data_IF_699664206711
#
_entry.id   IF_699664206711
#
_cell.length_a   1.000
_cell.length_b   1.000
_cell.length_c   1.000
_cell.angle_alpha   90.00
_cell.angle_beta   90.00
_cell.angle_gamma   90.00
#
_symmetry.space_group_name_H-M   'P 1'
#
loop_
_entity.id
_entity.type
_entity.pdbx_description
1 polymer ?
#
# COMPACT_ATOMS: atom_id res chain seq x y z
N UNK A 1 -42.11 24.16 22.69
CA UNK A 1 -42.70 23.00 22.28
C UNK A 1 -42.47 23.04 20.50
N UNK A 2 -42.01 22.06 20.28
CA UNK A 2 -41.64 21.33 18.29
C UNK A 2 -41.20 22.64 17.55
N UNK A 3 -40.09 22.55 17.25
CA UNK A 3 -39.02 23.02 16.24
C UNK A 3 -39.25 21.53 14.94
N UNK A 4 -39.85 21.79 13.91
CA UNK A 4 -40.09 21.04 13.13
C UNK A 4 -38.65 21.11 11.79
N UNK A 5 -38.01 19.67 11.41
CA UNK A 5 -37.20 19.96 10.52
C UNK A 5 -37.38 19.35 9.46
N UNK A 6 -37.57 20.73 8.35
CA UNK A 6 -37.67 20.40 7.01
C UNK A 6 -36.79 19.70 6.29
N UNK A 7 -37.44 18.67 5.48
CA UNK A 7 -36.85 18.04 4.87
C UNK A 7 -36.29 18.25 3.46
N UNK A 8 -35.38 19.08 3.53
CA UNK A 8 -34.60 19.47 1.81
C UNK A 8 -34.10 18.59 1.28
N UNK A 9 -34.66 18.31 0.07
CA UNK A 9 -34.39 17.32 -1.20
C UNK A 9 -33.50 17.96 -2.05
N UNK A 10 -31.93 17.94 -1.88
CA UNK A 10 -31.28 18.82 -2.38
C UNK A 10 -30.89 17.67 -3.66
N UNK A 11 -31.87 17.75 -5.29
CA UNK A 11 -31.03 17.75 -5.80
C UNK A 11 -29.76 17.86 -6.67
N UNK A 12 -28.88 17.30 -6.78
CA UNK A 12 -27.52 17.93 -7.05
C UNK A 12 -27.07 16.75 -8.40
N UNK A 13 -27.15 17.37 -9.52
CA UNK A 13 -26.64 17.35 -10.73
C UNK A 13 -25.83 15.73 -10.70
N UNK A 14 -26.00 15.49 -11.58
CA UNK A 14 -25.14 14.59 -12.53
C UNK A 14 -23.62 15.54 -13.37
N UNK A 15 -22.60 15.15 -12.09
CA UNK A 15 -21.47 15.91 -12.76
C UNK A 15 -20.41 14.42 -13.27
N UNK A 16 -21.09 14.10 -14.78
CA UNK A 16 -20.04 13.57 -15.85
C UNK A 16 -19.17 13.78 -15.36
N UNK A 17 -17.70 13.16 -15.24
CA UNK A 17 -16.23 13.42 -15.36
C UNK A 17 -16.00 12.16 -14.89
N UNK A 18 -15.29 12.25 -16.08
CA UNK A 18 -14.64 11.12 -17.01
C UNK A 18 -13.41 10.60 -16.50
N UNK A 19 -13.48 9.77 -14.94
CA UNK A 19 -12.54 9.10 -14.73
C UNK A 19 -12.45 7.87 -14.91
N UNK A 20 -12.33 6.85 -15.95
CA UNK A 20 -11.47 6.00 -15.78
C UNK A 20 -10.38 5.67 -14.78
N UNK A 21 -11.11 5.50 -13.48
CA UNK A 21 -10.71 5.05 -12.67
C UNK A 21 -11.35 3.83 -12.25
N UNK A 22 -10.64 2.42 -12.72
CA UNK A 22 -10.94 1.31 -13.01
C UNK A 22 -10.19 1.25 -11.13
N UNK A 23 -11.57 0.98 -10.69
CA UNK A 23 -11.98 0.63 -8.97
C UNK A 23 -11.30 -1.01 -9.61
N UNK A 24 -10.15 -1.00 -9.43
CA UNK A 24 -9.42 -2.51 -8.87
C UNK A 24 -10.40 -3.26 -7.64
N UNK A 25 -11.34 -3.96 -7.72
CA UNK A 25 -12.13 -4.51 -6.69
C UNK A 25 -10.89 -5.61 -7.00
N UNK A 26 -9.75 -5.51 -5.73
CA UNK A 26 -8.88 -6.71 -5.55
C UNK A 26 -9.87 -7.83 -5.30
N UNK A 27 -10.10 -8.70 -5.85
CA UNK A 27 -11.32 -9.81 -5.00
C UNK A 27 -9.99 -10.80 -4.22
N UNK A 28 -8.88 -10.59 -3.96
CA UNK A 28 -7.36 -11.04 -3.35
C UNK A 28 -8.03 -11.27 -1.93
N UNK A 29 -7.91 -12.28 -1.39
CA UNK A 29 -8.33 -12.56 -0.23
C UNK A 29 -7.44 -12.15 0.64
N UNK A 30 -7.90 -11.71 1.88
CA UNK A 30 -7.99 -10.17 3.01
C UNK A 30 -6.25 -10.61 3.38
N UNK A 31 -6.24 -12.23 3.37
CA UNK A 31 -4.90 -12.47 4.05
C UNK A 31 -3.75 -11.80 2.88
N UNK A 32 -4.14 -12.24 1.99
CA UNK A 32 -2.99 -12.01 0.82
C UNK A 32 -2.59 -10.72 0.58
N UNK A 33 -3.56 -9.56 0.99
CA UNK A 33 -3.67 -8.44 0.59
C UNK A 33 -2.71 -7.82 2.28
N UNK A 34 -2.84 -8.28 3.25
CA UNK A 34 -2.17 -7.91 4.66
C UNK A 34 -0.89 -8.49 4.84
N UNK A 35 -0.86 -9.49 3.79
CA UNK A 35 1.18 -10.17 3.93
C UNK A 35 1.95 -9.24 3.17
N UNK A 36 1.12 -8.81 1.56
CA UNK A 36 2.15 -8.60 0.90
C UNK A 36 1.96 -7.16 1.49
N UNK A 37 1.51 -6.76 2.07
CA UNK A 37 1.21 -4.88 2.62
C UNK A 37 2.60 -5.01 4.02
N UNK A 38 2.53 -6.12 4.73
CA UNK A 38 3.50 -6.24 5.97
C UNK A 38 4.94 -6.86 5.35
N UNK A 39 5.10 -7.04 4.70
CA UNK A 39 6.12 -7.56 3.67
C UNK A 39 6.77 -6.19 2.97
N UNK A 40 5.80 -5.10 2.35
CA UNK A 40 6.53 -3.85 1.96
C UNK A 40 6.91 -3.17 3.39
N UNK A 41 5.91 -3.10 4.82
CA UNK A 41 6.86 -2.27 5.65
C UNK A 41 7.75 -2.86 6.35
N UNK A 42 7.87 -4.11 6.23
CA UNK A 42 9.33 -4.74 6.93
C UNK A 42 10.52 -4.41 6.00
N UNK A 43 10.19 -4.28 4.40
CA UNK A 43 11.07 -3.93 3.27
C UNK A 43 11.64 -2.17 3.62
N UNK A 44 10.77 -1.47 3.35
CA UNK A 44 11.07 -0.42 3.79
C UNK A 44 11.54 0.02 5.37
N UNK A 45 11.44 -0.79 6.07
CA UNK A 45 11.89 -0.28 7.70
C UNK A 45 13.66 -1.00 7.36
N UNK A 46 13.46 -1.68 6.43
CA UNK A 46 15.34 -2.41 6.26
C UNK A 46 16.10 -1.60 5.44
N UNK A 47 15.02 -0.72 4.47
CA UNK A 47 16.10 0.46 3.54
C UNK A 47 16.23 1.77 4.73
N UNK A 48 15.47 2.07 5.40
CA UNK A 48 15.62 3.14 6.66
C UNK A 48 17.11 2.70 7.35
N UNK A 49 17.31 1.38 8.01
CA UNK A 49 18.26 1.21 8.71
C UNK A 49 19.51 0.96 7.88
N UNK A 50 19.49 0.26 6.77
CA UNK A 50 20.43 0.53 5.66
C UNK A 50 20.72 1.72 4.86
N UNK A 51 19.79 3.10 5.26
CA UNK A 51 20.71 4.39 5.09
C UNK A 51 21.06 5.05 5.90
N UNK A 52 20.71 4.52 7.26
CA UNK A 52 21.11 4.94 8.81
C UNK A 52 23.31 4.28 8.67
N UNK A 53 22.99 3.01 8.22
CA UNK A 53 24.15 1.98 8.69
C UNK A 53 25.20 3.03 7.41
N UNK A 54 24.65 3.17 6.01
CA UNK A 54 25.32 3.76 5.01
C UNK A 54 25.96 5.04 5.11
N UNK A 55 24.89 6.06 5.76
CA UNK A 55 25.27 7.42 6.47
C UNK A 55 25.81 7.60 7.57
N UNK A 56 26.16 6.67 7.90
CA UNK A 56 27.66 6.65 9.60
C UNK A 56 28.76 6.15 8.66
N UNK A 57 28.92 6.23 7.62
CA UNK A 57 29.85 5.39 7.00
C UNK A 57 30.93 4.05 7.62
N UNK A 58 29.83 3.39 8.31
CA UNK A 58 30.65 2.35 9.89
C UNK A 58 30.37 1.35 9.07
N UNK A 59 29.60 0.79 8.10
CA UNK A 59 29.55 -0.48 7.70
C UNK A 59 28.49 -0.79 6.44
N UNK A 60 29.56 -0.12 5.37
CA UNK A 60 29.02 -0.65 3.82
C UNK A 60 28.38 -1.80 3.71
N UNK A 61 29.04 -2.97 3.91
CA UNK A 61 28.54 -4.25 3.74
C UNK A 61 27.20 -4.47 4.64
N UNK A 62 27.16 -3.91 6.15
CA UNK A 62 25.64 -4.28 6.02
C UNK A 62 24.39 -3.15 5.47
N UNK A 63 25.20 -2.45 4.77
CA UNK A 63 23.81 -1.78 4.48
C UNK A 63 23.53 -2.37 2.71
N UNK A 64 24.56 -2.53 2.08
CA UNK A 64 24.28 -4.15 1.19
C UNK A 64 23.23 -4.70 1.52
N UNK A 65 23.64 -5.90 2.83
CA UNK A 65 22.97 -7.03 3.11
C UNK A 65 21.55 -6.38 3.31
N UNK A 66 21.15 -5.55 4.42
CA UNK A 66 20.15 -4.90 4.00
C UNK A 66 19.23 -4.58 3.25
N UNK A 67 19.92 -4.12 2.40
CA UNK A 67 19.43 -3.69 1.17
C UNK A 67 19.01 -4.93 0.22
N UNK A 68 19.96 -6.06 0.20
CA UNK A 68 19.79 -7.35 -0.32
C UNK A 68 18.26 -7.85 -0.08
N UNK A 69 18.41 -7.53 1.62
CA UNK A 69 16.86 -8.10 2.19
C UNK A 69 15.52 -7.96 1.90
N UNK A 70 15.64 -6.05 2.27
CA UNK A 70 14.53 -5.29 1.80
C UNK A 70 13.90 -5.81 0.23
N UNK A 71 15.28 -6.25 -0.59
CA UNK A 71 14.45 -6.21 -2.28
C UNK A 71 13.92 -8.11 -2.12
N UNK A 72 14.51 -8.93 -1.24
CA UNK A 72 13.60 -10.43 -1.29
C UNK A 72 12.26 -9.63 -0.90
N UNK A 73 12.05 -9.09 0.15
CA UNK A 73 10.57 -9.09 0.72
C UNK A 73 9.58 -7.86 -0.18
N UNK A 74 10.29 -7.02 -0.91
CA UNK A 74 9.40 -6.46 -1.78
C UNK A 74 9.38 -7.57 -2.77
N UNK A 75 9.93 -8.71 -3.65
CA UNK A 75 9.63 -9.53 -4.13
C UNK A 75 8.65 -10.86 -3.59
N UNK A 76 8.82 -11.43 -2.61
CA UNK A 76 7.22 -11.83 -2.02
C UNK A 76 6.33 -10.68 -2.24
N UNK A 77 5.99 -9.63 -1.51
CA UNK A 77 5.28 -8.60 -1.78
C UNK A 77 4.53 -8.67 -2.88
N UNK A 78 5.40 -8.74 -3.90
CA UNK A 78 5.23 -8.74 -5.34
C UNK A 78 4.45 -10.21 -6.23
N UNK A 79 4.69 -10.79 -4.96
CA UNK A 79 4.27 -12.63 -5.57
C UNK A 79 3.26 -12.81 -5.10
N UNK A 80 3.13 -12.39 -3.73
CA UNK A 80 1.53 -12.25 -3.33
C UNK A 80 0.65 -11.25 -4.48
N UNK A 81 0.85 -9.87 -4.33
CA UNK A 81 -0.23 -9.43 -4.99
C UNK A 81 -0.44 -9.62 -6.71
N UNK A 82 0.37 -10.36 -7.12
CA UNK A 82 0.23 -11.09 -8.56
C UNK A 82 -0.66 -12.48 -8.33
N UNK A 83 -0.86 -12.85 -7.25
CA UNK A 83 -1.88 -14.25 -6.97
C UNK A 83 -2.75 -13.56 -6.93
N UNK A 84 -2.92 -12.16 -6.63
CA UNK A 84 -4.09 -11.48 -6.15
C UNK A 84 -4.86 -11.25 -7.59
N UNK A 85 -4.11 -10.39 -8.61
CA UNK A 85 -4.38 -10.84 -9.92
C UNK A 85 -4.63 -11.28 -10.73
N UNK A 86 -4.40 -12.94 -10.56
CA UNK A 86 -5.13 -14.08 -11.15
C UNK A 86 -6.16 -14.94 -10.83
N UNK A 87 -6.48 -14.44 -9.91
CA UNK A 87 -8.18 -14.80 -9.21
C UNK A 87 -8.97 -13.74 -10.04
#
# INVERSE_FOLDING_TARGET
>A
MQCSIHQGRGETMASDSGETGRRVTVTGRPHEHAEAHRLLVEARDLVTVALDAARGGQDAQRASDLVGRSSDRIGQALYHMRHLLRQ
#
